data_IF_285719087877
#
_entry.id   IF_285719087877
#
_cell.length_a   1.000
_cell.length_b   1.000
_cell.length_c   1.000
_cell.angle_alpha   90.00
_cell.angle_beta   90.00
_cell.angle_gamma   90.00
#
_symmetry.space_group_name_H-M   'P 1'
#
loop_
_entity.id
_entity.type
_entity.pdbx_description
1 polymer ?
#
# COMPACT_ATOMS: atom_id res chain seq x y z
N UNK A 1 17.70 -22.52 12.28
CA UNK A 1 17.06 -22.94 12.20
C UNK A 1 16.27 -22.46 12.05
N UNK A 2 15.89 -22.40 11.58
CA UNK A 2 15.15 -22.18 11.24
C UNK A 2 14.41 -21.75 10.28
N UNK A 3 13.56 -22.25 9.30
CA UNK A 3 12.72 -21.76 9.16
C UNK A 3 12.22 -21.16 9.51
N UNK A 4 11.21 -20.15 8.66
CA UNK A 4 10.10 -19.87 9.12
C UNK A 4 8.74 -20.57 8.42
N UNK A 5 7.60 -20.93 8.95
CA UNK A 5 6.62 -21.46 8.60
C UNK A 5 6.45 -20.25 7.85
N UNK A 6 5.45 -20.99 6.75
CA UNK A 6 4.54 -20.17 5.74
C UNK A 6 3.61 -19.25 6.40
N UNK A 7 2.92 -19.50 7.76
CA UNK A 7 1.95 -18.69 8.04
C UNK A 7 2.40 -17.83 8.67
N UNK A 8 3.53 -17.35 9.31
CA UNK A 8 4.59 -16.53 9.65
C UNK A 8 4.97 -15.53 8.59
N UNK A 9 5.26 -15.91 7.78
CA UNK A 9 6.02 -14.94 6.24
C UNK A 9 4.55 -14.35 6.06
N UNK A 10 3.55 -14.84 5.77
CA UNK A 10 2.19 -13.80 5.47
C UNK A 10 1.67 -13.13 6.59
N UNK A 11 1.90 -13.49 7.61
CA UNK A 11 1.88 -12.72 8.89
C UNK A 11 2.22 -11.34 8.67
N UNK A 12 4.09 -11.85 8.44
CA UNK A 12 4.82 -11.09 8.54
C UNK A 12 3.96 -9.69 7.13
N UNK A 13 3.88 -10.05 6.15
CA UNK A 13 3.45 -9.39 5.20
C UNK A 13 2.05 -8.65 5.52
N UNK A 14 1.16 -8.90 6.13
CA UNK A 14 0.19 -8.36 6.61
C UNK A 14 0.72 -7.00 7.43
N UNK A 15 1.35 -7.54 8.64
CA UNK A 15 1.72 -6.95 9.56
C UNK A 15 2.47 -5.43 8.57
N UNK A 16 3.70 -5.68 7.84
CA UNK A 16 4.13 -4.60 6.97
C UNK A 16 3.31 -4.04 6.44
N UNK A 17 2.03 -4.28 5.61
CA UNK A 17 1.51 -3.73 4.36
C UNK A 17 0.16 -2.94 5.78
N UNK A 18 -0.47 -3.44 6.66
CA UNK A 18 -1.40 -2.76 7.30
C UNK A 18 -0.55 -1.68 8.45
N UNK A 19 1.00 -1.85 8.89
CA UNK A 19 1.28 -0.75 9.14
C UNK A 19 1.52 0.28 8.53
N UNK A 20 2.08 0.36 7.49
CA UNK A 20 2.41 1.43 6.36
C UNK A 20 0.81 2.41 5.94
N UNK A 21 -0.40 1.05 6.09
CA UNK A 21 -1.81 1.94 5.96
C UNK A 21 -2.63 2.43 7.21
N UNK A 22 -1.45 2.27 8.14
CA UNK A 22 -1.64 2.89 9.66
C UNK A 22 -1.66 4.14 9.82
N UNK A 23 -1.03 4.77 8.86
CA UNK A 23 -0.78 6.21 8.86
C UNK A 23 -1.53 7.34 7.81
N UNK A 24 -2.56 7.97 8.75
CA UNK A 24 -3.52 9.25 7.50
C UNK A 24 -2.61 9.41 6.43
N UNK A 25 -1.49 10.11 6.91
CA UNK A 25 -0.99 10.69 5.17
C UNK A 25 -0.44 9.63 3.97
N UNK A 26 -0.16 8.53 4.53
CA UNK A 26 0.57 7.06 3.71
C UNK A 26 -1.10 7.14 2.99
N UNK A 27 -1.70 6.89 3.60
CA UNK A 27 -3.21 6.54 3.55
C UNK A 27 -3.38 7.47 1.61
N UNK A 28 -3.40 8.57 1.99
CA UNK A 28 -3.64 9.98 1.33
C UNK A 28 -2.51 10.18 0.23
N UNK A 29 -1.23 9.37 0.17
CA UNK A 29 -0.91 9.32 -0.77
C UNK A 29 -1.09 8.15 -1.61
N UNK A 30 -1.29 7.05 -1.06
CA UNK A 30 -2.00 6.02 -2.05
C UNK A 30 -3.22 6.49 -2.28
N UNK A 31 -4.39 7.07 -1.98
CA UNK A 31 -5.28 7.55 -2.59
C UNK A 31 -4.93 8.28 -4.06
N UNK A 32 -3.81 9.77 -3.28
CA UNK A 32 -3.96 10.23 -4.39
C UNK A 32 -3.40 9.69 -5.83
N UNK A 33 -2.48 8.82 -5.89
CA UNK A 33 -1.44 7.92 -6.78
C UNK A 33 -2.48 7.58 -7.15
N UNK A 34 -3.47 6.38 -6.76
CA UNK A 34 -5.13 5.97 -7.47
C UNK A 34 -5.69 7.05 -8.20
N UNK A 35 -5.93 8.03 -7.88
CA UNK A 35 -6.86 9.60 -8.15
C UNK A 35 -6.24 9.79 -9.49
N UNK A 36 -4.73 9.79 -9.73
CA UNK A 36 -3.61 9.96 -10.84
C UNK A 36 -3.75 9.35 -12.00
N UNK A 37 -3.75 7.85 -11.61
CA UNK A 37 -3.71 6.68 -12.97
C UNK A 37 -2.68 5.89 -12.51
N UNK A 38 -2.06 5.97 -11.09
CA UNK A 38 -1.11 5.08 -10.41
C UNK A 38 0.36 5.95 -10.64
N UNK A 39 0.52 7.32 -11.00
CA UNK A 39 2.07 7.70 -11.07
C UNK A 39 2.06 8.95 -10.90
N UNK A 40 2.93 9.49 -9.83
CA UNK A 40 3.10 10.89 -10.20
C UNK A 40 4.30 11.08 -9.10
N UNK A 41 4.99 12.35 -10.26
CA UNK A 41 5.96 13.15 -9.83
C UNK A 41 6.44 13.03 -8.06
N UNK A 42 7.37 12.61 -8.18
CA UNK A 42 7.88 13.16 -6.35
C UNK A 42 7.20 15.31 -5.99
N UNK A 43 7.58 15.92 -7.15
CA UNK A 43 7.31 17.20 -7.57
C UNK A 43 5.42 17.02 -6.82
N UNK A 44 5.04 16.60 -7.68
CA UNK A 44 3.26 16.35 -8.09
C UNK A 44 2.55 16.01 -6.84
N UNK A 45 3.71 15.21 -5.83
CA UNK A 45 3.63 14.67 -4.47
C UNK A 45 3.46 15.80 -3.66
N UNK A 46 4.74 16.12 -3.48
CA UNK A 46 4.45 17.05 -2.69
C UNK A 46 3.96 18.48 -2.62
N UNK A 47 3.14 19.16 -3.93
CA UNK A 47 2.13 19.80 -3.90
C UNK A 47 1.31 19.62 -3.00
N UNK A 48 0.52 18.69 -2.88
CA UNK A 48 -0.56 17.97 -2.63
C UNK A 48 -0.33 18.42 -1.12
N UNK A 49 0.81 18.17 -0.36
CA UNK A 49 0.86 18.69 1.35
C UNK A 49 1.39 19.22 1.69
N UNK A 50 0.93 19.85 3.04
CA UNK A 50 1.62 21.09 3.92
C UNK A 50 3.03 20.78 4.69
N UNK A 51 2.91 19.39 4.69
CA UNK A 51 4.25 18.61 5.25
C UNK A 51 5.21 19.08 4.42
N UNK A 52 6.58 18.92 4.87
CA UNK A 52 7.78 19.43 4.62
C UNK A 52 8.06 17.98 4.28
N UNK A 53 8.95 18.27 2.67
CA UNK A 53 9.32 17.33 1.95
C UNK A 53 10.68 16.20 2.92
N UNK A 54 11.18 15.80 3.74
CA UNK A 54 11.59 15.05 4.55
C UNK A 54 10.74 14.12 4.96
N UNK A 55 9.25 14.81 5.88
CA UNK A 55 8.01 14.29 6.54
C UNK A 55 7.62 13.71 5.15
N UNK A 56 7.09 13.62 4.10
CA UNK A 56 6.58 13.03 2.85
C UNK A 56 7.42 12.11 2.41
N UNK A 57 8.75 11.94 2.20
CA UNK A 57 9.68 11.45 1.74
C UNK A 57 10.00 10.19 2.80
N UNK A 58 9.81 10.47 4.72
CA UNK A 58 9.32 8.89 5.29
C UNK A 58 8.64 7.85 5.42
N UNK A 59 7.40 9.24 4.59
CA UNK A 59 5.90 8.39 4.69
C UNK A 59 6.01 7.09 3.33
N UNK A 60 7.03 8.14 1.90
CA UNK A 60 6.97 7.41 0.70
C UNK A 60 8.32 6.27 0.83
N UNK A 61 9.16 6.72 1.84
CA UNK A 61 10.05 4.88 2.30
C UNK A 61 9.47 4.02 2.65
N UNK A 62 8.54 4.53 3.72
CA UNK A 62 7.75 3.59 4.29
C UNK A 62 6.97 2.94 3.37
N UNK A 63 5.98 3.53 2.47
CA UNK A 63 5.20 2.76 1.84
C UNK A 63 5.77 1.61 0.58
N UNK A 64 7.24 2.44 0.13
CA UNK A 64 8.02 1.77 -0.95
C UNK A 64 8.69 0.22 0.01
N UNK A 65 9.00 0.32 1.40
CA UNK A 65 9.55 -0.56 1.83
C UNK A 65 8.29 -1.82 2.48
N UNK A 66 7.17 -1.54 2.31
CA UNK A 66 5.71 -2.27 2.07
C UNK A 66 5.51 -2.78 0.89
N UNK A 67 6.23 -2.48 -0.42
CA UNK A 67 6.11 -2.59 -1.60
C UNK A 67 4.53 -2.30 -2.12
N UNK A 68 3.96 -1.07 -1.87
CA UNK A 68 2.68 -0.95 -1.93
C UNK A 68 3.43 1.10 -3.24
N UNK A 69 4.36 1.23 -2.98
CA UNK A 69 5.28 1.77 -4.54
C UNK A 69 6.14 1.29 -4.64
N UNK A 70 6.57 1.73 -6.27
CA UNK A 70 7.79 1.70 -6.87
C UNK A 70 8.45 2.51 -6.91
N UNK A 71 10.00 3.18 -7.34
CA UNK A 71 10.05 4.27 -8.02
C UNK A 71 10.88 4.01 -9.19
N UNK A 72 10.68 5.14 -10.22
CA UNK A 72 11.89 4.75 -11.11
C UNK A 72 12.18 6.49 -11.85
N UNK A 73 13.45 6.64 -12.26
CA UNK A 73 13.64 8.20 -12.62
C UNK A 73 12.94 8.62 -13.97
N UNK A 74 12.77 9.39 -14.01
CA UNK A 74 12.66 10.62 -15.36
C UNK A 74 13.36 11.23 -15.45
N UNK A 75 14.64 11.31 -16.11
CA UNK A 75 15.68 12.34 -15.99
C UNK A 75 16.00 12.28 -14.36
N UNK A 76 16.26 13.59 -13.97
CA UNK A 76 16.22 13.42 -12.45
C UNK A 76 15.42 13.80 -11.44
N UNK A 77 14.09 13.25 -11.79
CA UNK A 77 13.04 13.33 -11.26
C UNK A 77 12.50 12.16 -10.66
N UNK A 78 12.37 11.96 -9.97
CA UNK A 78 11.51 10.17 -9.14
C UNK A 78 9.99 10.54 -9.69
N UNK A 79 9.96 9.34 -9.86
CA UNK A 79 8.42 9.10 -10.02
C UNK A 79 7.75 7.87 -9.48
N UNK A 80 6.67 7.90 -8.77
CA UNK A 80 6.20 6.95 -7.89
C UNK A 80 5.06 6.36 -8.40
N UNK A 81 5.47 4.99 -8.66
CA UNK A 81 4.07 4.04 -9.38
C UNK A 81 3.36 2.93 -8.00
N UNK A 82 2.16 3.24 -7.82
CA UNK A 82 1.25 2.76 -7.14
C UNK A 82 1.05 1.16 -7.85
N UNK A 83 1.65 0.34 -6.30
CA UNK A 83 1.36 -1.00 -6.83
C UNK A 83 0.38 -1.64 -6.00
N UNK A 84 -0.97 -1.26 -7.12
CA UNK A 84 -2.18 -1.81 -6.32
C UNK A 84 -2.58 -3.42 -6.37
N UNK A 85 -2.21 -4.17 -7.35
CA UNK A 85 -1.69 -6.02 -6.83
C UNK A 85 -1.44 -5.85 -5.53
N UNK A 86 -0.16 -5.34 -5.23
CA UNK A 86 0.53 -5.61 -3.83
C UNK A 86 -0.77 -5.57 -2.66
N UNK A 87 -1.25 -4.52 -2.73
CA UNK A 87 -2.18 -4.03 -1.68
C UNK A 87 -3.68 -4.83 -1.29
N UNK A 88 -4.07 -5.45 -3.17
CA UNK A 88 -5.39 -5.85 -2.89
C UNK A 88 -4.53 -7.62 -2.67
N UNK A 89 -3.66 -8.05 -3.15
CA UNK A 89 -3.25 -9.85 -2.39
C UNK A 89 -3.25 -9.75 -1.28
N UNK A 90 -2.59 -8.48 -0.57
CA UNK A 90 -1.99 -9.02 1.06
C UNK A 90 -3.06 -8.32 2.16
N UNK A 91 -3.17 -7.12 2.17
CA UNK A 91 -4.20 -6.53 2.46
C UNK A 91 -5.57 -7.06 2.34
N UNK A 92 -5.94 -6.70 0.47
CA UNK A 92 -7.55 -7.74 0.12
C UNK A 92 -7.46 -8.90 0.60
N UNK A 93 -6.67 -9.40 0.43
CA UNK A 93 -6.89 -11.08 0.56
C UNK A 93 -7.00 -11.43 2.13
N UNK A 94 -6.71 -10.77 2.86
CA UNK A 94 -7.08 -10.79 4.49
C UNK A 94 -8.54 -10.18 4.64
N UNK A 95 -8.53 -9.00 4.37
CA UNK A 95 -10.22 -8.62 4.65
C UNK A 95 -10.95 -9.55 3.89
N UNK A 96 -10.72 -10.31 2.69
CA UNK A 96 -11.48 -11.19 1.92
C UNK A 96 -11.83 -12.30 2.31
N UNK A 97 -11.26 -13.23 3.42
CA UNK A 97 -11.48 -13.66 4.56
C UNK A 97 -13.11 -13.56 5.28
N UNK A 98 -13.17 -12.53 5.66
CA UNK A 98 -14.18 -12.29 6.21
C UNK A 98 -15.38 -11.96 5.82
N UNK A 99 -15.45 -12.36 4.14
CA UNK A 99 -16.70 -11.79 3.65
C UNK A 99 -17.07 -13.02 2.62
N UNK A 100 -16.65 -14.25 3.96
CA UNK A 100 -17.10 -15.89 3.16
C UNK A 100 -18.72 -15.65 3.74
N UNK A 101 -19.52 -16.25 3.10
CA UNK A 101 -21.01 -16.80 3.63
C UNK A 101 -20.75 -18.25 4.12
N UNK A 102 -21.13 -18.89 5.00
CA UNK A 102 -21.53 -20.19 5.95
C UNK A 102 -22.00 -20.61 4.49
N UNK A 103 -21.75 -21.54 4.88
CA UNK A 103 -22.39 -23.03 4.01
C UNK A 103 -22.34 -22.38 2.16
N UNK A 104 -21.67 -21.67 2.34
CA UNK A 104 -21.62 -20.90 1.03
C UNK A 104 -22.85 -20.04 0.39
N UNK A 105 -23.08 -19.92 1.04
CA UNK A 105 -24.72 -18.83 0.61
C UNK A 105 -23.91 -17.99 0.32
N UNK A 106 -23.80 -17.16 -0.16
CA UNK A 106 -23.69 -16.20 -0.37
C UNK A 106 -24.36 -14.77 -0.17
N UNK A 107 -24.56 -14.43 -0.38
CA UNK A 107 -24.92 -13.68 -0.17
C UNK A 107 -25.78 -12.93 -0.03
N UNK A 108 -25.97 -12.31 0.32
CA UNK A 108 -26.77 -12.42 1.02
C UNK A 108 -27.75 -11.16 0.28
N UNK A 109 -27.77 -10.70 0.09
CA UNK A 109 -27.94 -10.31 -0.51
C UNK A 109 -28.54 -9.92 -0.47
N UNK A 110 -29.31 -9.75 -0.01
CA UNK A 110 -29.14 -9.16 -0.41
C UNK A 110 -29.54 -9.11 -0.58
#
# INVERSE_FOLDING_TARGET
VSERPRGLAELDDLDTVFGALAHRSRRTILSILDARGGEMTSGAIAERFDHSWPTITQHLRVLEQAGLVTITMRGRERVYHLRSERLLSVAGGWIGRFDRAPDGSSTPKS
#
